data_IF_913181519067
#
_entry.id   IF_913181519067
#
_cell.length_a   1.000
_cell.length_b   1.000
_cell.length_c   1.000
_cell.angle_alpha   90.00
_cell.angle_beta   90.00
_cell.angle_gamma   90.00
#
_symmetry.space_group_name_H-M   'P 1'
#
loop_
_entity.id
_entity.type
_entity.pdbx_description
1 polymer ?
#
# COMPACT_ATOMS: atom_id res chain seq x y z
N UNK A 1 29.08 -0.85 0.54
CA UNK A 1 28.97 -1.20 -1.07
C UNK A 1 27.52 -2.04 -1.10
N UNK A 2 27.59 -3.08 -0.65
CA UNK A 2 26.36 -4.29 -0.77
C UNK A 2 24.63 -3.13 -0.79
N UNK A 3 24.27 -2.73 -0.13
CA UNK A 3 23.57 -1.68 0.43
C UNK A 3 23.03 -0.43 -0.86
N UNK A 4 24.26 0.04 -1.40
CA UNK A 4 24.17 1.23 -2.89
C UNK A 4 23.49 0.28 -3.77
N UNK A 5 24.39 -0.59 -3.79
CA UNK A 5 23.90 -1.60 -5.59
C UNK A 5 22.24 -2.54 -4.66
N UNK A 6 21.92 -2.67 -4.36
CA UNK A 6 20.58 -3.12 -3.74
C UNK A 6 19.49 -1.95 -4.13
N UNK A 7 19.91 -0.66 -3.79
CA UNK A 7 19.14 0.34 -3.54
C UNK A 7 18.62 0.83 -5.72
N UNK A 8 20.44 0.85 -6.53
CA UNK A 8 20.38 0.99 -7.62
C UNK A 8 19.00 0.37 -8.38
N UNK A 9 19.51 -1.25 -8.17
CA UNK A 9 18.51 -1.61 -8.35
C UNK A 9 17.08 -1.83 -8.55
N UNK A 10 16.57 -1.22 -7.24
CA UNK A 10 15.00 -1.20 -7.14
C UNK A 10 15.06 0.47 -7.51
N UNK A 11 15.79 1.73 -7.68
CA UNK A 11 14.98 2.65 -8.20
C UNK A 11 15.48 2.04 -9.79
N UNK A 12 16.13 1.65 -10.70
CA UNK A 12 15.83 1.13 -11.86
C UNK A 12 14.84 0.23 -12.34
N UNK A 13 14.48 -0.71 -11.88
CA UNK A 13 13.63 -1.35 -11.35
C UNK A 13 11.98 -0.39 -11.40
N UNK A 14 12.06 0.86 -10.51
CA UNK A 14 10.61 1.51 -10.34
C UNK A 14 10.56 2.42 -11.52
N UNK A 15 11.91 2.82 -12.16
CA UNK A 15 11.36 3.63 -13.43
C UNK A 15 11.43 2.63 -14.64
N UNK A 16 11.49 1.36 -14.66
CA UNK A 16 11.22 0.69 -15.77
C UNK A 16 9.59 0.29 -15.38
N UNK A 17 8.99 -0.13 -14.53
CA UNK A 17 7.97 -0.59 -13.81
C UNK A 17 6.67 1.07 -14.42
N UNK A 18 7.35 1.67 -14.33
CA UNK A 18 6.72 3.51 -14.54
C UNK A 18 5.97 2.98 -16.03
N UNK A 19 7.01 2.80 -16.68
CA UNK A 19 7.23 2.86 -18.36
C UNK A 19 6.56 1.57 -19.04
N UNK A 20 6.74 0.32 -18.59
CA UNK A 20 5.76 -0.78 -18.93
C UNK A 20 5.96 -2.08 -18.09
N UNK A 21 4.93 -2.39 -17.97
CA UNK A 21 4.41 -4.28 -16.88
C UNK A 21 5.38 -4.81 -16.31
N UNK A 22 5.86 -5.45 -15.26
CA UNK A 22 6.69 -5.81 -14.68
C UNK A 22 6.69 -7.31 -15.51
N UNK A 23 5.76 -8.17 -16.24
CA UNK A 23 6.17 -9.05 -16.74
C UNK A 23 7.29 -9.03 -18.24
N UNK A 24 7.31 -7.72 -18.58
CA UNK A 24 7.75 -7.00 -19.93
C UNK A 24 9.79 -6.54 -19.32
N UNK A 25 10.01 -6.26 -17.71
CA UNK A 25 10.67 -6.38 -17.66
C UNK A 25 11.94 -7.54 -17.21
N UNK A 26 13.17 -7.67 -17.83
CA UNK A 26 14.14 -8.26 -17.87
C UNK A 26 15.56 -8.19 -16.93
N UNK A 27 15.94 -9.13 -16.57
CA UNK A 27 17.16 -8.78 -15.61
C UNK A 27 18.58 -8.05 -16.52
N UNK A 28 18.15 -8.62 -18.27
CA UNK A 28 19.46 -7.43 -18.88
C UNK A 28 18.87 -6.03 -18.91
N UNK A 29 17.38 -5.45 -18.75
CA UNK A 29 17.17 -4.01 -18.67
C UNK A 29 17.83 -3.68 -17.47
N UNK A 30 17.70 -4.02 -16.40
CA UNK A 30 18.20 -3.87 -15.24
C UNK A 30 19.77 -3.58 -15.09
N UNK A 31 20.54 -4.77 -15.45
CA UNK A 31 21.63 -4.68 -15.52
C UNK A 31 22.54 -3.57 -16.59
N UNK A 32 22.04 -3.48 -17.65
CA UNK A 32 22.37 -2.23 -18.66
C UNK A 32 22.09 -0.95 -17.64
N UNK A 33 20.95 -0.34 -17.07
CA UNK A 33 20.57 0.42 -17.22
C UNK A 33 21.38 0.69 -15.78
N UNK A 34 21.59 -0.18 -14.54
CA UNK A 34 22.90 -0.06 -13.53
C UNK A 34 23.82 0.27 -13.75
N UNK A 35 24.44 -0.32 -15.01
CA UNK A 35 25.82 -0.67 -15.54
C UNK A 35 26.74 -1.64 -14.44
N UNK A 36 25.86 -2.66 -14.48
CA UNK A 36 26.11 -3.86 -13.56
C UNK A 36 26.21 -5.36 -14.09
N UNK A 37 27.17 -6.17 -13.48
CA UNK A 37 26.85 -7.31 -14.40
C UNK A 37 26.21 -7.94 -14.14
N UNK A 38 25.57 -9.05 -15.19
CA UNK A 38 24.50 -10.16 -14.23
C UNK A 38 24.83 -11.08 -12.97
N UNK A 39 26.20 -11.49 -12.99
CA UNK A 39 26.59 -12.04 -11.44
C UNK A 39 26.58 -10.81 -10.80
N UNK A 40 26.56 -9.77 -10.68
CA UNK A 40 26.41 -8.68 -9.82
C UNK A 40 25.29 -9.41 -9.56
N UNK A 41 23.80 -8.88 -9.97
CA UNK A 41 22.25 -8.54 -9.91
C UNK A 41 22.04 -10.27 -9.21
N UNK A 42 22.14 -11.43 -9.93
CA UNK A 42 22.51 -12.67 -9.11
C UNK A 42 22.91 -12.84 -7.67
N UNK A 43 24.09 -12.15 -6.95
CA UNK A 43 24.44 -11.81 -6.04
C UNK A 43 23.21 -11.42 -5.16
N UNK A 44 22.22 -10.01 -5.40
CA UNK A 44 21.32 -9.61 -4.43
C UNK A 44 20.04 -10.00 -4.94
N UNK A 45 19.49 -10.43 -6.18
CA UNK A 45 18.76 -10.91 -6.12
C UNK A 45 18.55 -12.36 -6.99
N UNK A 46 17.53 -13.18 -6.67
CA UNK A 46 17.62 -14.52 -7.52
C UNK A 46 16.62 -14.21 -9.35
N UNK A 47 15.68 -13.08 -9.13
CA UNK A 47 14.88 -12.67 -10.16
C UNK A 47 14.56 -11.69 -10.16
N UNK A 48 13.59 -11.34 -11.00
CA UNK A 48 12.87 -9.98 -11.19
C UNK A 48 11.67 -9.96 -9.71
N UNK A 49 11.09 -11.28 -9.81
CA UNK A 49 10.10 -10.67 -8.85
C UNK A 49 10.64 -10.79 -7.46
N UNK A 50 11.68 -11.12 -6.82
CA UNK A 50 12.49 -10.64 -6.10
C UNK A 50 12.93 -9.02 -5.91
N UNK A 51 13.02 -8.48 -6.86
CA UNK A 51 13.24 -7.43 -7.41
C UNK A 51 11.90 -6.41 -6.87
N UNK A 52 10.93 -7.04 -7.50
CA UNK A 52 9.33 -6.55 -7.26
C UNK A 52 9.17 -6.45 -5.68
N UNK A 53 9.36 -7.69 -4.89
CA UNK A 53 8.88 -7.89 -3.67
C UNK A 53 9.55 -6.69 -3.11
N UNK A 54 11.34 -6.30 -3.21
CA UNK A 54 11.58 -5.59 -2.44
C UNK A 54 11.26 -4.33 -2.45
N UNK A 55 10.72 -4.28 -4.20
CA UNK A 55 10.51 -2.76 -4.27
C UNK A 55 9.32 -1.98 -3.30
N UNK A 56 8.49 -3.14 -3.61
CA UNK A 56 6.89 -3.19 -3.03
C UNK A 56 7.17 -2.59 -1.51
N UNK A 57 7.59 -3.57 -1.06
CA UNK A 57 8.20 -3.26 0.50
C UNK A 57 8.89 -2.38 1.08
N UNK A 58 9.85 -1.32 -0.06
CA UNK A 58 10.41 -0.41 -0.02
C UNK A 58 9.08 0.39 0.05
N UNK A 59 8.48 0.66 -0.89
CA UNK A 59 7.12 1.91 -1.32
C UNK A 59 6.23 2.06 -0.32
N UNK A 60 5.88 0.52 0.45
CA UNK A 60 5.47 0.43 1.74
C UNK A 60 5.84 0.87 2.73
N UNK A 61 6.94 0.84 2.80
CA UNK A 61 7.72 1.67 4.56
C UNK A 61 7.47 3.29 4.03
N UNK A 62 8.04 3.69 2.70
CA UNK A 62 7.77 4.97 2.37
C UNK A 62 5.81 5.39 2.68
N UNK A 63 5.43 4.62 2.50
CA UNK A 63 3.63 5.44 2.70
C UNK A 63 3.44 5.17 4.53
N UNK A 64 3.96 3.96 4.75
CA UNK A 64 4.07 4.57 5.95
C UNK A 64 4.33 5.78 7.08
N UNK A 65 5.57 5.73 6.59
CA UNK A 65 6.38 6.57 6.62
C UNK A 65 5.71 8.43 6.48
N UNK A 66 5.01 8.22 5.58
CA UNK A 66 4.63 9.67 4.79
C UNK A 66 3.14 9.60 5.85
N UNK A 67 2.55 8.64 6.33
CA UNK A 67 1.40 8.22 7.18
C UNK A 67 1.52 8.81 8.71
N UNK A 68 2.70 8.75 9.27
CA UNK A 68 3.19 9.35 10.28
C UNK A 68 3.61 10.27 10.96
N UNK A 69 4.13 10.78 9.50
CA UNK A 69 4.40 12.40 9.85
C UNK A 69 2.95 13.21 9.59
N UNK A 70 2.35 12.82 9.13
CA UNK A 70 1.12 13.95 8.98
C UNK A 70 0.15 13.49 10.28
N UNK A 71 0.12 13.36 11.35
CA UNK A 71 -0.46 13.04 12.58
C UNK A 71 -0.36 14.43 13.28
N UNK A 72 -0.49 15.51 12.60
CA UNK A 72 -0.17 16.63 13.52
C UNK A 72 -0.70 18.16 12.67
N UNK A 73 -1.20 18.15 11.27
CA UNK A 73 -1.66 19.21 10.92
C UNK A 73 -2.79 18.89 10.76
N UNK A 74 -3.90 20.08 11.09
CA UNK A 74 -5.00 20.27 11.13
C UNK A 74 -5.47 19.89 9.35
N UNK A 75 -6.37 19.14 9.18
CA UNK A 75 -7.58 19.21 8.07
C UNK A 75 -6.58 18.85 6.44
N UNK A 76 -4.88 18.50 6.85
CA UNK A 76 -4.20 17.93 5.47
C UNK A 76 -3.90 16.38 5.79
N UNK A 77 -4.35 15.73 6.65
CA UNK A 77 -4.64 14.44 6.82
C UNK A 77 -4.28 13.60 5.16
N UNK A 78 -2.92 12.58 4.96
CA UNK A 78 -3.35 11.91 3.94
C UNK A 78 -3.13 12.50 2.37
N UNK A 79 -3.26 13.60 2.32
CA UNK A 79 -2.42 14.50 1.44
C UNK A 79 -1.21 14.27 0.47
N UNK A 80 -0.50 14.17 1.81
CA UNK A 80 1.09 13.61 1.04
C UNK A 80 0.63 12.29 0.34
N UNK A 81 0.15 11.33 0.83
CA UNK A 81 0.31 10.44 0.14
C UNK A 81 -0.45 10.08 -1.16
N UNK A 82 -1.72 10.63 -0.97
CA UNK A 82 -2.55 11.14 -2.19
C UNK A 82 -1.45 11.63 -3.27
N UNK A 83 -0.72 12.39 -3.09
CA UNK A 83 0.16 13.06 -4.42
C UNK A 83 1.24 11.80 -4.50
N UNK A 84 1.88 11.22 -3.49
CA UNK A 84 2.67 10.47 -3.67
C UNK A 84 1.72 9.11 -4.26
N UNK A 85 0.80 8.36 -4.72
CA UNK A 85 0.12 8.06 -5.71
C UNK A 85 -0.24 8.32 -6.64
N UNK A 86 -0.83 9.45 -6.63
CA UNK A 86 -0.57 10.36 -7.93
C UNK A 86 0.47 10.80 -9.13
N UNK A 87 1.48 11.01 -8.17
CA UNK A 87 2.88 11.02 -9.15
C UNK A 87 3.17 9.87 -9.38
N UNK A 88 3.14 8.83 -8.49
CA UNK A 88 3.66 7.18 -9.00
C UNK A 88 2.27 6.28 -9.86
N UNK A 89 1.32 6.74 -10.41
CA UNK A 89 0.08 6.44 -11.23
C UNK A 89 0.43 5.60 -12.49
N UNK A 90 1.34 6.07 -13.31
CA UNK A 90 1.81 4.89 -14.11
C UNK A 90 2.25 3.63 -13.46
N UNK A 91 2.90 3.48 -12.39
CA UNK A 91 3.80 2.89 -11.82
C UNK A 91 3.00 1.67 -11.33
N UNK A 92 1.56 2.20 -10.72
CA UNK A 92 0.41 1.82 -9.98
C UNK A 92 -0.28 1.13 -11.05
N UNK A 93 -0.62 1.77 -12.15
CA UNK A 93 -1.25 0.91 -13.06
C UNK A 93 -0.46 -0.26 -14.26
N UNK A 94 0.53 0.14 -14.20
CA UNK A 94 1.54 -1.20 -15.10
C UNK A 94 1.78 -2.80 -13.26
N UNK A 95 1.76 -1.79 -12.38
CA UNK A 95 1.23 -3.17 -11.51
C UNK A 95 0.47 -3.94 -11.87
N UNK A 96 -1.03 -3.17 -11.81
CA UNK A 96 -2.04 -3.51 -11.34
C UNK A 96 -2.44 -4.12 -12.83
N UNK A 97 -2.03 -3.97 -14.33
CA UNK A 97 -2.12 -4.59 -15.19
C UNK A 97 -1.30 -5.87 -15.21
N UNK A 98 -0.34 -5.96 -13.93
CA UNK A 98 0.62 -6.91 -14.61
C UNK A 98 0.48 -8.33 -13.10
N UNK A 99 -1.04 -7.88 -12.27
CA UNK A 99 -1.54 -8.60 -11.28
C UNK A 99 -2.51 -9.94 -11.72
N UNK A 100 -2.37 -10.15 -13.12
CA UNK A 100 -2.71 -11.36 -13.64
C UNK A 100 -1.27 -12.79 -13.09
N UNK A 101 -0.54 -12.30 -13.13
CA UNK A 101 0.55 -13.11 -12.55
C UNK A 101 0.40 -13.23 -10.84
N UNK A 102 -0.12 -14.51 -10.38
CA UNK A 102 0.00 -14.51 -9.24
C UNK A 102 1.26 -13.91 -8.33
N UNK A 103 2.51 -13.96 -8.78
CA UNK A 103 3.17 -13.44 -7.64
C UNK A 103 3.39 -11.66 -7.71
N UNK A 104 2.32 -11.17 -8.99
CA UNK A 104 2.29 -10.14 -8.44
C UNK A 104 1.95 -9.84 -7.56
N UNK A 105 0.50 -10.46 -8.06
CA UNK A 105 -0.67 -9.91 -7.20
C UNK A 105 -0.64 -10.16 -5.62
N UNK A 106 0.27 -11.49 -5.31
CA UNK A 106 0.73 -11.62 -3.92
C UNK A 106 1.57 -10.53 -3.06
N UNK A 107 2.85 -9.96 -3.98
CA UNK A 107 3.04 -8.65 -3.47
C UNK A 107 2.38 -7.50 -3.51
N UNK A 108 1.40 -7.73 -4.32
CA UNK A 108 0.56 -6.15 -4.29
C UNK A 108 -0.16 -6.33 -2.68
N UNK A 109 -0.98 -7.52 -2.58
CA UNK A 109 -1.66 -7.89 -1.56
C UNK A 109 -1.16 -8.05 -0.06
N UNK A 110 0.46 -8.75 -0.33
CA UNK A 110 0.73 -8.07 1.22
C UNK A 110 1.22 -7.04 1.50
N UNK A 111 1.99 -6.04 0.53
CA UNK A 111 2.17 -4.87 0.90
C UNK A 111 1.12 -3.89 1.53
N UNK A 112 -0.15 -3.95 0.67
CA UNK A 112 -1.27 -3.45 1.57
C UNK A 112 -1.65 -3.93 2.46
N UNK A 113 -1.80 -5.05 3.22
CA UNK A 113 -1.82 -5.88 4.36
C UNK A 113 -0.98 -5.07 5.45
N UNK A 114 0.21 -4.90 5.26
CA UNK A 114 1.10 -4.21 6.31
C UNK A 114 0.86 -2.83 6.28
N UNK A 115 0.35 -1.94 5.23
CA UNK A 115 0.15 -0.47 5.83
C UNK A 115 -0.85 -0.72 6.40
N UNK A 116 -1.83 -1.52 6.16
CA UNK A 116 -3.13 -1.59 6.74
C UNK A 116 -3.78 -2.14 8.46
N UNK A 117 -2.26 -3.12 8.69
CA UNK A 117 -2.27 -3.51 9.27
C UNK A 117 -1.53 -2.43 10.60
N UNK A 118 -0.79 -1.72 10.01
CA UNK A 118 0.36 -0.50 10.66
C UNK A 118 -0.88 0.41 11.30
N UNK A 119 -1.27 0.97 10.20
CA UNK A 119 -2.18 2.14 10.26
C UNK A 119 -3.29 1.21 11.54
N UNK A 120 -3.92 0.63 11.81
CA UNK A 120 -4.68 0.28 12.82
C UNK A 120 -3.87 -0.42 14.14
N UNK A 121 -2.56 -0.62 14.17
CA UNK A 121 -1.61 -0.70 15.31
C UNK A 121 -1.50 0.64 15.49
N UNK A 122 -1.39 1.61 14.98
CA UNK A 122 -1.04 3.39 15.28
C UNK A 122 -2.12 3.95 16.03
N UNK A 123 -3.35 3.41 15.37
CA UNK A 123 -4.48 4.03 16.19
C UNK A 123 -5.25 3.52 16.95
N UNK A 124 -4.73 2.14 17.52
CA UNK A 124 -5.04 1.61 18.31
C UNK A 124 -4.17 1.50 19.64
N UNK A 125 -3.12 2.32 19.77
CA UNK A 125 -2.23 2.62 21.04
C UNK A 125 -2.67 3.07 21.69
N UNK A 126 -2.24 2.37 22.99
CA UNK A 126 -2.82 2.33 24.35
C UNK A 126 -4.19 2.00 24.71
N UNK A 127 -5.03 1.18 23.43
CA UNK A 127 -6.31 0.33 23.91
C UNK A 127 -6.01 -1.14 23.89
N UNK A 128 -6.43 -1.78 24.60
CA UNK A 128 -7.04 -3.20 24.69
C UNK A 128 -7.54 -4.02 23.69
N UNK A 129 -7.49 -3.86 22.36
CA UNK A 129 -8.37 -4.27 21.68
C UNK A 129 -8.24 -5.80 21.02
N UNK A 130 -9.04 -6.50 20.85
CA UNK A 130 -9.07 -7.86 20.57
C UNK A 130 -8.41 -7.90 19.50
N UNK A 131 -7.72 -8.88 18.78
CA UNK A 131 -6.51 -9.25 17.94
C UNK A 131 -7.56 -9.71 16.75
N UNK A 132 -8.36 -10.39 16.74
CA UNK A 132 -9.88 -10.47 15.58
C UNK A 132 -10.14 -9.19 15.27
N UNK A 133 -10.73 -8.22 15.83
CA UNK A 133 -11.19 -7.15 15.66
C UNK A 133 -9.96 -6.01 15.01
N UNK A 134 -9.17 -6.08 15.50
CA UNK A 134 -7.77 -5.38 14.58
C UNK A 134 -7.53 -6.17 12.98
N UNK A 135 -7.73 -7.28 12.81
CA UNK A 135 -7.68 -7.66 11.27
C UNK A 135 -8.58 -7.51 10.89
N UNK A 136 -10.15 -7.53 11.08
CA UNK A 136 -11.22 -7.12 10.83
C UNK A 136 -11.11 -5.71 10.27
N UNK A 137 -10.92 -4.83 11.21
CA UNK A 137 -10.61 -3.65 10.36
C UNK A 137 -9.55 -3.36 10.32
N UNK A 138 -8.75 -3.54 9.73
CA UNK A 138 -7.52 -3.98 8.66
C UNK A 138 -7.94 -4.27 7.51
N UNK A 139 -8.51 -5.18 6.86
CA UNK A 139 -9.21 -5.80 6.14
C UNK A 139 -10.33 -5.01 5.74
N UNK A 140 -11.01 -4.57 6.18
CA UNK A 140 -12.38 -3.67 5.99
C UNK A 140 -11.62 -2.58 5.09
N UNK A 141 -10.40 -1.75 5.82
CA UNK A 141 -9.91 -0.87 5.42
C UNK A 141 -9.03 -0.78 4.08
N UNK A 142 -8.51 -2.30 4.08
CA UNK A 142 -7.61 -2.78 2.46
C UNK A 142 -8.32 -2.52 1.17
N UNK A 143 -10.00 -3.58 1.64
CA UNK A 143 -10.35 -3.79 0.44
C UNK A 143 -11.29 -2.30 -0.03
N UNK A 144 -11.67 -1.55 1.16
CA UNK A 144 -11.95 -0.38 0.22
C UNK A 144 -11.39 0.79 -0.88
N UNK A 145 -9.84 0.17 0.59
CA UNK A 145 -8.95 1.68 -0.32
C UNK A 145 -8.79 0.64 -1.94
N UNK A 146 -8.40 -0.39 -1.32
CA UNK A 146 -8.19 -1.23 -2.83
C UNK A 146 -9.36 -0.87 -3.74
N UNK A 147 -10.35 -1.59 -3.70
CA UNK A 147 -11.39 -1.19 -4.20
C UNK A 147 -11.37 0.36 -4.91
N UNK A 148 -11.11 1.27 -4.36
CA UNK A 148 -11.24 2.88 -4.77
C UNK A 148 -10.04 2.78 -6.31
N UNK A 149 -8.80 2.38 -5.43
CA UNK A 149 -7.75 2.05 -6.43
C UNK A 149 -7.88 1.92 -7.67
N UNK A 150 -8.37 0.64 -7.16
CA UNK A 150 -8.90 -0.60 -8.75
C UNK A 150 -9.81 0.87 -9.80
N UNK A 151 -10.99 1.24 -9.34
CA UNK A 151 -12.26 2.18 -9.94
C UNK A 151 -11.10 3.32 -10.58
N UNK A 152 -10.13 4.13 -9.49
CA UNK A 152 -9.75 5.09 -10.11
C UNK A 152 -8.06 4.87 -11.42
N UNK A 153 -7.74 3.74 -10.96
CA UNK A 153 -6.82 2.96 -12.37
C UNK A 153 -7.53 2.48 -13.76
N UNK A 154 -8.85 2.18 -13.20
CA UNK A 154 -9.52 1.93 -14.72
C UNK A 154 -10.10 3.57 -15.25
N UNK A 155 -10.01 3.98 -14.52
CA UNK A 155 -11.13 4.91 -15.17
C UNK A 155 -10.06 6.31 -15.59
N UNK A 156 -9.34 6.07 -15.75
CA UNK A 156 -7.66 7.37 -16.69
C UNK A 156 -8.30 8.55 -15.11
N UNK A 157 -7.71 7.97 -14.22
CA UNK A 157 -7.38 8.68 -13.01
C UNK A 157 -8.31 9.75 -12.02
N UNK A 158 -9.34 9.30 -12.56
CA UNK A 158 -11.16 9.50 -11.98
C UNK A 158 -12.23 8.77 -11.42
N UNK A 159 -12.77 8.97 -10.33
CA UNK A 159 -13.53 8.05 -9.66
C UNK A 159 -15.03 8.81 -9.96
N UNK A 160 -16.12 8.28 -10.64
CA UNK A 160 -17.39 9.07 -11.15
C UNK A 160 -16.97 10.44 -11.52
N UNK A 161 -16.17 11.15 -12.08
CA UNK A 161 -16.05 12.13 -12.43
C UNK A 161 -15.22 13.18 -11.56
N UNK A 162 -14.68 12.54 -10.34
CA UNK A 162 -13.94 13.08 -9.47
C UNK A 162 -12.57 12.86 -9.13
N UNK A 163 -11.81 13.73 -8.95
CA UNK A 163 -10.06 12.89 -8.70
C UNK A 163 -10.08 12.02 -7.13
N UNK A 164 -8.88 11.67 -7.04
CA UNK A 164 -8.88 10.62 -5.83
C UNK A 164 -8.69 11.42 -4.83
N UNK A 165 -8.02 12.87 -5.31
CA UNK A 165 -7.82 13.58 -3.61
C UNK A 165 -9.24 13.90 -3.38
N UNK A 166 -10.08 14.78 -4.29
CA UNK A 166 -11.58 14.66 -4.10
C UNK A 166 -12.31 13.78 -3.10
N UNK A 167 -12.21 12.29 -3.86
CA UNK A 167 -12.96 11.32 -2.78
C UNK A 167 -12.52 10.80 -1.76
N UNK A 168 -10.96 10.96 -1.84
CA UNK A 168 -10.03 10.50 -0.44
C UNK A 168 -10.20 11.29 0.85
N UNK A 169 -10.82 12.85 0.81
CA UNK A 169 -10.57 13.99 1.56
C UNK A 169 -12.42 13.74 1.61
N UNK A 170 -13.22 13.38 0.93
CA UNK A 170 -14.63 13.26 1.31
C UNK A 170 -15.00 11.80 1.99
N UNK A 171 -13.92 11.28 1.86
CA UNK A 171 -14.02 9.76 2.87
C UNK A 171 -13.82 10.02 4.29
N UNK A 172 -12.15 10.89 4.33
CA UNK A 172 -11.70 11.48 5.77
C UNK A 172 -12.96 12.45 6.57
N UNK A 173 -13.67 12.99 5.94
CA UNK A 173 -14.61 13.88 6.21
C UNK A 173 -15.98 13.00 6.95
N UNK A 174 -16.28 12.03 5.85
CA UNK A 174 -17.60 10.95 6.48
C UNK A 174 -17.24 9.99 7.15
N UNK A 175 -16.12 9.62 7.01
CA UNK A 175 -15.74 8.30 8.43
C UNK A 175 -14.91 8.87 9.53
N UNK A 176 -14.82 10.25 9.27
CA UNK A 176 -13.61 10.99 10.55
C UNK A 176 -14.10 10.05 11.66
N UNK A 177 -12.99 9.81 12.55
CA UNK A 177 -13.46 9.03 13.79
C UNK A 177 -13.98 7.28 13.74
N UNK A 178 -14.53 6.72 13.05
CA UNK A 178 -15.11 5.73 13.03
C UNK A 178 -13.95 4.56 13.56
N UNK A 179 -13.06 4.90 12.77
CA UNK A 179 -12.03 3.29 12.82
C UNK A 179 -11.85 3.49 14.63
N UNK A 180 -11.39 4.54 14.78
CA UNK A 180 -11.28 5.20 16.54
C UNK A 180 -12.62 4.49 17.83
N UNK A 181 -13.37 4.93 16.83
CA UNK A 181 -14.81 4.31 17.57
C UNK A 181 -14.76 2.89 17.84
N UNK A 182 -15.11 2.64 16.75
CA UNK A 182 -14.86 0.92 16.59
C UNK A 182 -13.73 0.16 17.44
N UNK A 183 -12.51 0.45 17.38
CA UNK A 183 -11.67 0.05 18.13
C UNK A 183 -11.78 0.38 19.61
N UNK A 184 -12.58 1.39 20.00
CA UNK A 184 -12.97 1.97 21.53
C UNK A 184 -13.93 0.82 21.78
N UNK A 185 -15.31 0.54 20.81
CA UNK A 185 -16.39 -0.66 21.04
C UNK A 185 -15.26 -1.74 21.61
N UNK A 186 -14.22 -2.42 20.83
CA UNK A 186 -13.64 -3.53 21.01
C UNK A 186 -13.15 -3.17 22.26
N UNK A 187 -12.01 -2.46 22.76
CA UNK A 187 -11.95 -2.27 23.96
C UNK A 187 -12.19 -2.67 25.59
N UNK A 188 -13.90 -1.42 24.98
CA UNK A 188 -14.58 -1.69 26.28
C UNK A 188 -15.54 -3.04 26.20
N UNK A 189 -15.18 -4.02 25.24
CA UNK A 189 -16.01 -5.16 25.03
C UNK A 189 -15.48 -6.23 26.35
N UNK A 190 -16.07 -7.34 27.30
CA UNK A 190 -16.09 -8.19 27.93
C UNK A 190 -15.33 -9.33 27.13
N UNK A 191 -13.64 -10.38 27.13
CA UNK A 191 -13.63 -11.33 26.31
C UNK A 191 -14.49 -12.11 26.32
N UNK A 192 -15.10 -12.93 24.72
CA UNK A 192 -15.84 -13.52 24.62
C UNK A 192 -17.39 -13.37 23.97
N UNK A 193 -17.77 -11.98 24.60
CA UNK A 193 -19.26 -11.91 23.93
C UNK A 193 -19.05 -10.82 22.50
N UNK A 194 -19.33 -11.76 21.39
CA UNK A 194 -19.85 -10.98 20.30
C UNK A 194 -21.43 -9.85 20.79
N UNK A 195 -21.41 -8.60 20.70
CA UNK A 195 -22.99 -8.40 20.79
C UNK A 195 -24.01 -9.10 20.59
N UNK A 196 -24.78 -9.86 21.29
CA UNK A 196 -25.93 -10.37 20.70
C UNK A 196 -26.69 -9.82 18.96
N UNK A 197 -26.78 -10.53 18.38
CA UNK A 197 -27.07 -10.03 16.73
C UNK A 197 -28.33 -9.42 17.20
N UNK A 198 -29.21 -8.18 17.27
CA UNK A 198 -30.47 -8.22 17.01
C UNK A 198 -30.11 -7.48 15.41
N UNK A 199 -30.20 -8.80 14.73
CA UNK A 199 -30.72 -8.22 13.32
C UNK A 199 -31.73 -7.32 13.11
N UNK A 200 -31.42 -6.41 12.52
CA UNK A 200 -31.99 -5.44 11.33
C UNK A 200 -33.36 -5.86 10.79
#
# INVERSE_FOLDING_TARGET
MASFTKFAILKVFGDLAASRPVDKITVKDITDQCGISRNTFYYHYQDIYQVLKAYVQYSAEHVIELMVEDEGEDGKAGLKEIRYLEANRELLCNLYRSAANEEVRNCLQSASQIIFDRLIESVSQGMEVQAEDKKILSAVCQYTVQGIMTSWMEEDGMLNGETLEQVLVRLDYLFKGTIREALMRSASREQGLLPESKML
#
